data_IF_472238621206
#
_entry.id   IF_472238621206
#
_cell.length_a   1.000
_cell.length_b   1.000
_cell.length_c   1.000
_cell.angle_alpha   90.00
_cell.angle_beta   90.00
_cell.angle_gamma   90.00
#
_symmetry.space_group_name_H-M   'P 1'
#
loop_
_entity.id
_entity.type
_entity.pdbx_description
1 polymer ?
#
# COMPACT_ATOMS: atom_id res chain seq x y z
N UNK A 1 13.47 13.10 20.02
CA UNK A 1 14.56 13.99 19.92
C UNK A 1 16.42 13.73 19.63
N UNK A 2 16.66 12.05 19.76
CA UNK A 2 17.62 11.49 19.72
C UNK A 2 17.96 11.44 18.28
N UNK A 3 16.88 10.71 17.58
CA UNK A 3 17.01 10.34 16.21
C UNK A 3 17.30 11.33 15.05
N UNK A 4 16.50 12.60 15.36
CA UNK A 4 16.32 13.75 14.03
C UNK A 4 17.83 14.50 14.32
N UNK A 5 18.45 14.65 16.25
CA UNK A 5 19.71 14.92 16.72
C UNK A 5 20.76 14.33 15.27
N UNK A 6 20.68 12.91 15.51
CA UNK A 6 21.81 12.19 14.94
C UNK A 6 21.74 12.05 13.50
N UNK A 7 20.40 12.08 12.96
CA UNK A 7 20.11 12.79 11.62
C UNK A 7 20.80 13.78 11.41
N UNK A 8 20.82 15.02 12.19
CA UNK A 8 21.56 16.25 11.54
C UNK A 8 22.61 16.00 11.78
N UNK A 9 23.51 15.53 13.00
CA UNK A 9 24.62 15.39 13.03
C UNK A 9 25.32 14.89 12.04
N UNK A 10 24.67 13.64 11.13
CA UNK A 10 25.49 13.00 10.06
C UNK A 10 25.00 13.77 8.58
N UNK A 11 24.17 14.57 8.86
CA UNK A 11 23.87 15.69 7.47
C UNK A 11 25.26 16.20 7.20
N UNK A 12 25.84 16.50 6.03
CA UNK A 12 26.70 17.20 5.23
C UNK A 12 26.23 18.79 5.48
N UNK A 13 25.74 19.46 6.70
CA UNK A 13 25.17 20.56 6.87
C UNK A 13 26.21 21.77 6.05
N UNK A 14 27.17 21.95 6.24
CA UNK A 14 27.86 22.90 4.62
C UNK A 14 27.64 22.37 3.28
N UNK A 15 27.40 21.19 2.79
CA UNK A 15 27.09 20.93 1.64
C UNK A 15 25.58 21.37 1.40
N UNK A 16 24.53 21.18 2.32
CA UNK A 16 23.22 21.70 1.97
C UNK A 16 22.86 23.11 2.23
N UNK A 17 23.90 23.56 2.81
CA UNK A 17 23.79 24.80 3.21
C UNK A 17 23.87 26.07 2.40
N UNK A 18 24.92 25.40 1.36
CA UNK A 18 25.70 25.91 0.02
C UNK A 18 24.90 25.78 -1.56
N UNK A 19 25.25 24.15 -1.59
CA UNK A 19 24.61 23.71 -2.34
C UNK A 19 23.35 23.19 -2.70
N UNK A 20 22.57 22.89 -1.81
CA UNK A 20 20.89 22.16 -1.27
C UNK A 20 20.43 22.41 -1.98
N UNK A 21 20.19 23.96 -2.67
CA UNK A 21 19.18 24.39 -3.42
C UNK A 21 19.68 24.09 -5.09
N UNK A 22 20.57 23.36 -5.30
CA UNK A 22 21.38 23.76 -6.37
C UNK A 22 21.09 22.66 -6.99
N UNK A 23 21.29 21.20 -5.72
CA UNK A 23 21.32 19.63 -5.98
C UNK A 23 19.31 19.49 -6.17
N UNK A 24 18.66 20.46 -5.45
CA UNK A 24 17.16 20.36 -5.43
C UNK A 24 16.58 20.48 -7.07
N UNK A 25 17.14 21.98 -7.45
CA UNK A 25 17.28 22.51 -9.10
C UNK A 25 17.35 21.38 -9.82
N UNK A 26 18.65 20.66 -9.95
CA UNK A 26 19.19 19.79 -10.82
C UNK A 26 18.45 18.66 -10.33
N UNK A 27 18.63 18.29 -9.26
CA UNK A 27 17.98 16.79 -9.61
C UNK A 27 16.34 16.89 -10.22
N UNK A 28 15.37 17.74 -9.86
CA UNK A 28 14.15 18.25 -10.69
C UNK A 28 14.14 18.29 -11.63
N UNK A 29 15.67 19.42 -12.85
CA UNK A 29 15.71 19.37 -14.05
C UNK A 29 16.14 17.55 -14.64
N UNK A 30 17.19 17.25 -14.01
CA UNK A 30 17.11 15.84 -14.69
C UNK A 30 16.23 14.42 -14.41
N UNK A 31 15.50 14.52 -13.74
CA UNK A 31 14.36 14.11 -13.58
C UNK A 31 13.14 14.37 -14.90
N UNK A 32 13.26 14.92 -15.06
CA UNK A 32 12.03 15.98 -16.22
C UNK A 32 13.21 15.41 -17.56
N UNK A 33 14.48 15.09 -17.18
CA UNK A 33 14.39 15.12 -18.35
C UNK A 33 14.42 13.32 -19.49
N UNK A 34 14.36 13.11 -20.56
CA UNK A 34 13.66 12.05 -21.30
C UNK A 34 15.26 10.77 -20.84
N UNK A 35 15.17 9.48 -20.28
CA UNK A 35 15.78 8.32 -20.30
C UNK A 35 16.63 8.53 -18.75
N UNK A 36 17.36 9.74 -18.49
CA UNK A 36 17.50 9.89 -17.39
C UNK A 36 16.69 10.09 -16.19
N UNK A 37 15.59 10.25 -16.65
CA UNK A 37 14.98 10.88 -15.33
C UNK A 37 13.77 9.76 -14.78
N UNK A 38 13.83 8.55 -16.09
CA UNK A 38 13.37 7.26 -15.60
C UNK A 38 14.50 6.30 -14.74
N UNK A 39 15.17 6.58 -14.61
CA UNK A 39 16.60 6.22 -13.55
C UNK A 39 17.09 7.32 -12.35
N UNK A 40 16.49 8.06 -12.41
CA UNK A 40 17.02 9.07 -10.87
C UNK A 40 16.01 9.55 -10.35
N UNK A 41 16.18 9.33 -9.37
CA UNK A 41 15.50 9.17 -8.20
C UNK A 41 15.58 10.61 -7.67
N UNK A 42 14.88 11.57 -8.41
CA UNK A 42 15.02 13.37 -7.79
C UNK A 42 13.59 13.35 -7.27
N UNK A 43 12.68 12.75 -7.38
CA UNK A 43 11.17 12.71 -6.41
C UNK A 43 11.83 12.67 -5.61
N UNK A 44 12.70 11.72 -4.96
CA UNK A 44 13.15 11.75 -3.32
C UNK A 44 13.88 12.74 -3.01
N UNK A 45 14.68 13.67 -3.80
CA UNK A 45 15.26 14.87 -3.29
C UNK A 45 14.06 15.84 -3.23
N UNK A 46 13.33 15.89 -4.13
CA UNK A 46 12.06 16.94 -3.81
C UNK A 46 11.22 16.53 -2.86
N UNK A 47 11.06 15.57 -1.87
CA UNK A 47 10.15 15.37 -0.93
C UNK A 47 11.31 15.50 0.35
N UNK A 48 12.90 15.08 -0.13
CA UNK A 48 13.53 15.24 1.10
C UNK A 48 13.49 16.90 1.27
N UNK A 49 13.66 17.44 0.56
CA UNK A 49 13.66 19.18 0.49
C UNK A 49 12.30 19.85 1.53
N UNK A 50 11.19 19.13 1.37
CA UNK A 50 9.76 19.72 1.78
C UNK A 50 10.18 19.50 3.52
N UNK A 51 10.97 18.15 3.51
CA UNK A 51 11.58 17.61 5.31
C UNK A 51 12.40 18.81 5.79
N UNK A 52 13.44 18.68 5.21
CA UNK A 52 14.24 19.93 5.44
C UNK A 52 14.02 21.36 5.38
N UNK A 53 12.70 21.66 4.96
CA UNK A 53 12.12 23.38 5.22
C UNK A 53 11.24 22.85 6.41
N UNK A 54 10.55 21.37 6.44
CA UNK A 54 10.14 21.32 8.31
C UNK A 54 11.31 21.72 9.34
N UNK A 55 12.07 21.09 8.65
CA UNK A 55 13.91 21.51 10.20
C UNK A 55 13.76 22.50 9.98
N UNK A 56 13.55 23.90 8.89
CA UNK A 56 13.80 25.12 9.20
C UNK A 56 15.61 25.37 8.50
N UNK A 57 15.72 24.28 8.10
CA UNK A 57 17.06 24.47 7.09
C UNK A 57 16.63 24.76 5.42
N UNK A 58 15.71 24.61 4.78
CA UNK A 58 15.43 24.67 3.75
C UNK A 58 13.67 26.15 3.79
N UNK A 59 13.72 26.97 3.64
CA UNK A 59 12.59 27.93 3.44
C UNK A 59 11.31 27.03 2.38
N UNK A 60 10.35 26.98 2.76
CA UNK A 60 9.60 25.64 2.09
C UNK A 60 8.91 26.52 0.64
N UNK A 61 8.63 28.54 0.74
CA UNK A 61 8.41 28.94 -0.71
C UNK A 61 9.80 28.68 -1.56
N UNK A 62 10.99 28.88 -0.97
CA UNK A 62 12.03 28.72 -2.12
C UNK A 62 11.89 27.04 -2.65
N UNK A 63 11.91 26.16 -1.58
CA UNK A 63 12.07 24.79 -2.31
C UNK A 63 11.14 24.00 -3.14
N UNK A 64 9.77 25.00 -3.14
CA UNK A 64 8.53 24.45 -3.98
C UNK A 64 9.31 25.42 -5.24
N UNK A 65 9.62 26.64 -5.19
CA UNK A 65 9.90 27.71 -6.30
C UNK A 65 11.12 26.87 -7.22
N UNK A 66 12.22 26.45 -6.25
CA UNK A 66 13.33 25.72 -6.78
C UNK A 66 12.93 24.40 -7.84
N UNK A 67 11.74 23.91 -6.61
CA UNK A 67 11.81 22.55 -7.61
C UNK A 67 10.85 22.63 -8.78
N UNK A 68 10.12 23.70 -8.73
CA UNK A 68 9.03 23.95 -10.00
C UNK A 68 10.48 24.78 -11.19
N UNK A 69 11.19 25.48 -10.98
CA UNK A 69 11.97 25.99 -12.16
C UNK A 69 12.91 24.82 -12.67
N UNK A 70 12.97 24.12 -11.63
CA UNK A 70 14.14 22.97 -12.54
C UNK A 70 12.92 21.82 -13.43
N UNK A 71 12.36 21.70 -12.73
CA UNK A 71 11.32 20.49 -13.40
C UNK A 71 10.43 21.53 -14.71
N UNK A 72 10.34 22.79 -14.84
CA UNK A 72 9.89 23.11 -15.96
C UNK A 72 10.97 23.35 -17.34
N UNK A 73 12.12 23.76 -16.37
CA UNK A 73 13.33 23.71 -17.35
C UNK A 73 13.75 22.42 -17.59
N UNK A 74 14.02 21.32 -17.27
CA UNK A 74 13.64 20.25 -17.50
C UNK A 74 13.10 19.68 -18.69
N UNK A 75 11.72 20.02 -18.54
CA UNK A 75 10.17 19.53 -19.10
C UNK A 75 10.47 20.68 -20.67
N UNK A 76 11.26 21.69 -20.97
CA UNK A 76 11.96 22.73 -21.50
C UNK A 76 12.88 21.56 -22.66
N UNK A 77 13.90 21.44 -22.00
CA UNK A 77 14.92 20.90 -22.45
C UNK A 77 14.50 19.39 -23.03
N UNK A 78 13.45 18.78 -22.83
CA UNK A 78 12.89 17.72 -23.77
C UNK A 78 11.78 17.66 -24.42
N UNK A 79 11.26 18.86 -24.31
CA UNK A 79 10.40 19.71 -25.70
C UNK A 79 11.32 19.53 -26.49
N UNK A 80 12.29 20.64 -26.37
CA UNK A 80 13.31 20.75 -27.25
C UNK A 80 14.04 19.68 -28.23
N UNK A 81 14.21 18.53 -27.49
CA UNK A 81 15.37 17.31 -28.11
C UNK A 81 14.01 16.65 -28.42
N UNK A 82 12.60 16.69 -28.15
CA UNK A 82 11.58 15.95 -29.06
C UNK A 82 11.16 16.43 -30.11
N UNK A 83 11.31 18.01 -30.15
CA UNK A 83 10.85 18.81 -31.29
C UNK A 83 11.96 18.55 -32.43
N UNK A 84 13.59 18.69 -31.87
CA UNK A 84 14.29 18.72 -33.20
C UNK A 84 14.72 17.34 -33.47
N UNK A 85 15.17 16.16 -32.94
CA UNK A 85 15.71 14.72 -32.88
C UNK A 85 14.45 13.98 -32.70
N UNK A 86 13.09 13.96 -32.26
CA UNK A 86 12.37 13.68 -32.22
C UNK A 86 12.30 11.82 -33.08
N UNK A 87 11.77 11.71 -34.30
CA UNK A 87 11.66 10.97 -35.26
C UNK A 87 13.38 10.09 -35.65
N UNK A 88 14.24 10.48 -35.63
CA UNK A 88 15.46 9.68 -35.29
C UNK A 88 16.08 9.25 -34.09
N UNK A 89 15.51 9.72 -33.17
CA UNK A 89 15.62 9.30 -31.76
C UNK A 89 14.77 8.42 -31.56
N UNK A 90 13.77 8.19 -31.73
CA UNK A 90 12.54 7.01 -31.64
C UNK A 90 13.28 6.09 -31.70
N UNK A 91 13.63 5.92 -33.87
CA UNK A 91 14.21 4.89 -34.27
C UNK A 91 15.55 4.55 -33.73
N UNK A 92 16.57 5.24 -33.24
CA UNK A 92 17.62 4.77 -32.81
C UNK A 92 17.83 4.17 -31.11
N UNK A 93 16.92 4.72 -30.82
CA UNK A 93 16.59 4.90 -28.89
C UNK A 93 15.57 4.47 -28.66
N UNK A 94 14.67 3.69 -29.05
CA UNK A 94 13.62 3.64 -28.61
C UNK A 94 13.28 1.76 -27.92
N UNK A 95 13.95 1.25 -28.09
CA UNK A 95 14.36 0.08 -27.76
C UNK A 95 14.77 0.33 -25.63
N UNK A 96 15.04 1.27 -26.02
CA UNK A 96 16.13 1.87 -24.52
C UNK A 96 14.71 1.90 -23.65
N UNK A 97 14.03 2.29 -24.21
CA UNK A 97 12.97 3.53 -23.41
C UNK A 97 11.28 2.11 -23.66
N UNK A 98 11.17 1.17 -23.65
CA UNK A 98 10.67 -0.18 -23.32
C UNK A 98 9.29 1.34 -24.37
N UNK A 99 9.64 1.65 -25.23
CA UNK A 99 8.15 2.42 -26.23
C UNK A 99 8.64 1.44 -27.68
N UNK A 100 7.68 0.51 -27.58
CA UNK A 100 7.72 -0.60 -28.72
C UNK A 100 6.95 0.85 -29.77
N UNK A 101 6.89 0.81 -31.50
CA UNK A 101 6.18 2.02 -32.17
C UNK A 101 4.89 1.97 -32.07
N UNK A 102 3.87 0.78 -31.38
CA UNK A 102 2.53 0.67 -30.99
C UNK A 102 2.47 1.73 -29.79
N UNK A 103 3.45 1.53 -29.06
CA UNK A 103 3.51 2.77 -27.83
C UNK A 103 3.14 3.90 -27.86
N UNK A 104 4.30 4.35 -28.65
CA UNK A 104 4.65 5.25 -29.26
C UNK A 104 3.53 6.16 -30.12
N UNK A 105 2.83 5.38 -30.99
CA UNK A 105 2.18 6.29 -31.88
C UNK A 105 0.37 6.32 -30.80
N UNK A 106 0.20 4.89 -29.81
CA UNK A 106 -1.08 5.68 -29.19
C UNK A 106 -0.49 6.48 -28.01
N UNK A 107 0.38 6.89 -27.62
CA UNK A 107 0.97 7.86 -26.70
C UNK A 107 0.70 9.30 -27.58
N UNK A 108 1.35 9.12 -28.77
CA UNK A 108 1.45 10.26 -29.80
C UNK A 108 -0.30 10.78 -29.70
N UNK A 109 -0.65 10.24 -29.94
CA UNK A 109 -2.39 10.44 -30.69
C UNK A 109 -3.04 10.52 -29.35
N UNK A 110 -2.53 9.92 -28.19
CA UNK A 110 -3.23 10.34 -26.68
C UNK A 110 -2.88 12.10 -26.19
N UNK A 111 -1.43 12.42 -26.55
CA UNK A 111 -1.11 13.51 -26.36
C UNK A 111 -1.17 14.91 -27.26
N UNK A 112 -1.74 14.52 -28.62
CA UNK A 112 -2.43 14.96 -29.75
C UNK A 112 -3.86 15.72 -29.15
N UNK A 113 -4.65 14.78 -28.89
CA UNK A 113 -5.80 15.24 -28.15
C UNK A 113 -5.56 15.12 -27.27
N UNK A 114 -5.20 15.38 -25.79
CA UNK A 114 -5.35 15.46 -24.63
C UNK A 114 -4.51 16.14 -23.74
N UNK A 115 -3.30 17.34 -24.41
CA UNK A 115 -2.12 17.45 -24.24
C UNK A 115 -2.33 17.84 -22.82
N UNK A 116 -2.96 18.70 -22.58
CA UNK A 116 -3.27 19.09 -20.95
C UNK A 116 -3.32 18.30 -20.14
N UNK A 117 -4.18 16.89 -20.07
CA UNK A 117 -4.82 15.65 -19.25
C UNK A 117 -3.21 14.95 -19.15
N UNK A 118 -2.73 14.86 -20.22
CA UNK A 118 -0.93 14.33 -20.61
C UNK A 118 -0.04 15.05 -19.68
N UNK A 119 -0.13 15.95 -20.06
CA UNK A 119 1.38 16.79 -19.62
C UNK A 119 0.59 17.02 -17.73
N UNK A 120 -0.18 17.17 -17.41
CA UNK A 120 -0.66 17.41 -15.96
C UNK A 120 -0.23 16.53 -15.02
N UNK A 121 -1.20 15.36 -15.77
CA UNK A 121 -1.91 13.84 -14.40
C UNK A 121 -0.19 13.36 -14.99
N UNK A 122 0.01 13.54 -15.90
CA UNK A 122 1.30 12.34 -16.50
C UNK A 122 2.44 12.48 -15.50
N UNK A 123 2.48 13.89 -14.73
CA UNK A 123 3.68 14.31 -13.95
C UNK A 123 3.82 13.36 -12.44
N UNK A 124 2.85 12.97 -12.09
CA UNK A 124 2.23 11.88 -11.13
C UNK A 124 2.68 10.92 -11.39
N UNK A 125 3.14 10.46 -12.29
CA UNK A 125 3.42 8.72 -13.15
C UNK A 125 5.24 9.01 -13.26
N UNK A 126 6.54 8.09 -12.62
CA UNK A 126 7.47 8.79 -13.14
C UNK A 126 7.55 8.17 -14.63
N UNK A 127 7.21 7.44 -15.41
CA UNK A 127 7.51 6.91 -16.58
C UNK A 127 6.88 7.68 -17.45
N UNK A 128 5.58 8.59 -16.96
CA UNK A 128 4.75 9.13 -17.80
C UNK A 128 5.45 10.25 -18.04
N UNK A 129 5.40 11.27 -16.82
CA UNK A 129 7.06 12.68 -17.24
C UNK A 129 7.55 12.26 -17.70
N UNK A 130 8.71 11.24 -18.01
CA UNK A 130 9.90 11.86 -18.30
C UNK A 130 9.76 11.93 -20.04
N UNK A 131 8.72 11.24 -20.55
CA UNK A 131 8.25 11.03 -21.90
C UNK A 131 7.47 12.17 -22.53
N UNK A 132 6.53 12.55 -21.31
CA UNK A 132 5.29 13.53 -21.53
C UNK A 132 6.01 14.57 -22.66
N UNK A 133 6.81 15.44 -22.02
CA UNK A 133 6.95 16.65 -22.35
C UNK A 133 8.26 16.59 -23.89
N UNK A 134 8.85 15.43 -24.02
CA UNK A 134 9.47 15.02 -24.75
C UNK A 134 8.58 14.36 -26.28
N UNK A 135 7.21 13.66 -25.62
CA UNK A 135 6.24 13.19 -27.09
C UNK A 135 5.86 14.87 -27.33
N UNK A 136 5.68 15.41 -26.69
CA UNK A 136 5.33 16.65 -26.56
C UNK A 136 5.80 17.45 -28.04
N UNK A 137 6.81 17.78 -27.93
CA UNK A 137 8.16 18.21 -28.98
C UNK A 137 7.60 17.22 -30.60
N UNK A 138 7.95 16.26 -29.85
CA UNK A 138 7.54 15.04 -30.90
C UNK A 138 6.64 15.84 -31.96
N UNK A 139 5.13 15.28 -30.87
CA UNK A 139 3.97 15.63 -31.75
C UNK A 139 3.84 17.19 -32.11
N UNK A 140 4.66 18.33 -32.29
CA UNK A 140 4.76 19.78 -32.82
C UNK A 140 3.64 20.04 -31.66
N UNK A 141 3.17 19.56 -30.62
CA UNK A 141 2.57 20.84 -30.14
C UNK A 141 2.49 22.60 -30.02
N UNK A 142 1.65 23.26 -30.10
CA UNK A 142 2.10 24.72 -30.12
C UNK A 142 2.59 25.09 -28.64
N UNK A 143 3.81 25.56 -28.65
CA UNK A 143 4.88 26.05 -27.55
C UNK A 143 3.80 26.75 -26.84
N UNK A 144 3.18 27.47 -26.63
CA UNK A 144 2.68 28.16 -25.65
C UNK A 144 1.61 27.11 -25.40
N UNK A 145 0.99 26.51 -25.72
CA UNK A 145 0.18 25.18 -24.98
C UNK A 145 1.03 24.31 -24.31
N UNK A 146 2.19 24.07 -24.90
CA UNK A 146 2.69 23.60 -24.13
C UNK A 146 3.40 23.74 -22.87
N UNK A 147 3.97 24.67 -23.09
CA UNK A 147 4.22 25.78 -21.33
C UNK A 147 3.52 26.42 -20.25
N UNK A 148 2.32 26.34 -20.87
CA UNK A 148 1.11 26.89 -20.04
C UNK A 148 0.65 25.32 -18.97
N UNK A 149 0.58 24.18 -19.75
CA UNK A 149 0.17 22.95 -19.64
C UNK A 149 1.89 22.26 -18.40
N UNK A 150 2.98 23.13 -18.47
CA UNK A 150 3.76 22.27 -17.89
C UNK A 150 4.20 23.44 -16.87
N UNK A 151 3.91 23.99 -17.00
CA UNK A 151 3.88 24.94 -15.72
C UNK A 151 3.15 24.90 -15.14
N UNK A 152 1.91 24.64 -15.09
CA UNK A 152 0.97 24.18 -14.20
C UNK A 152 0.69 22.70 -13.50
N UNK A 153 1.25 21.86 -14.31
CA UNK A 153 1.60 20.73 -14.09
C UNK A 153 3.10 20.84 -13.00
N UNK A 154 3.95 21.51 -13.40
CA UNK A 154 5.08 21.58 -12.57
C UNK A 154 5.06 22.44 -10.93
N UNK A 155 3.85 23.63 -10.95
CA UNK A 155 3.70 23.77 -10.09
C UNK A 155 2.70 23.29 -8.87
N UNK A 156 1.70 22.13 -9.52
CA UNK A 156 1.07 20.91 -8.56
C UNK A 156 1.86 19.74 -8.55
N UNK A 157 2.85 19.51 -9.16
CA UNK A 157 3.92 18.72 -8.98
C UNK A 157 5.09 19.15 -7.42
N UNK A 158 5.02 20.20 -7.87
CA UNK A 158 6.66 20.51 -6.67
C UNK A 158 5.84 21.24 -5.53
N UNK A 159 4.73 21.59 -5.33
CA UNK A 159 4.07 21.92 -4.55
C UNK A 159 3.53 20.89 -3.98
N UNK A 160 3.04 20.17 -4.25
CA UNK A 160 2.29 18.48 -3.52
C UNK A 160 3.97 18.08 -3.06
N UNK A 161 4.94 17.53 -3.80
CA UNK A 161 5.65 16.83 -3.76
C UNK A 161 6.60 17.25 -1.91
N UNK A 162 6.96 18.50 -2.26
CA UNK A 162 7.40 19.37 -1.06
C UNK A 162 6.29 19.68 0.46
N UNK A 163 5.36 19.63 -0.53
CA UNK A 163 4.43 19.64 1.22
C UNK A 163 4.06 18.39 1.68
N UNK A 164 4.06 17.55 1.40
CA UNK A 164 4.16 16.11 1.48
C UNK A 164 5.00 15.72 2.30
N UNK A 165 6.90 16.31 1.88
CA UNK A 165 7.74 16.29 2.68
C UNK A 165 7.88 16.73 3.84
N UNK A 166 6.96 18.49 3.74
CA UNK A 166 6.75 19.01 5.27
C UNK A 166 6.02 18.05 6.11
N UNK A 167 4.61 17.61 5.74
CA UNK A 167 3.50 17.51 6.41
C UNK A 167 4.76 15.75 6.84
N UNK A 168 5.14 15.19 6.62
CA UNK A 168 5.84 13.84 6.78
C UNK A 168 6.91 13.96 8.15
N UNK A 169 7.31 15.79 7.56
CA UNK A 169 8.51 15.93 8.50
C UNK A 169 8.29 16.18 9.99
N UNK A 170 6.88 16.75 10.20
CA UNK A 170 5.64 17.19 11.10
C UNK A 170 5.19 15.80 11.99
N UNK A 171 5.13 14.69 11.03
CA UNK A 171 5.06 13.59 12.06
C UNK A 171 6.01 12.66 11.70
N UNK A 172 7.00 12.79 11.28
CA UNK A 172 8.29 11.92 11.59
C UNK A 172 8.83 12.01 13.22
N UNK A 173 9.13 12.50 13.65
CA UNK A 173 9.49 12.38 14.82
C UNK A 173 8.09 11.61 15.74
N UNK A 174 7.01 11.38 15.42
CA UNK A 174 6.30 10.08 15.72
C UNK A 174 6.33 9.14 15.21
N UNK A 175 7.00 9.08 13.98
CA UNK A 175 6.81 7.90 13.22
C UNK A 175 8.47 7.23 13.57
N UNK A 176 9.08 8.25 13.75
CA UNK A 176 10.32 7.43 13.44
C UNK A 176 11.11 6.97 14.81
N UNK A 177 10.21 7.67 16.24
CA UNK A 177 10.20 6.55 17.33
C UNK A 177 9.52 4.94 17.30
N UNK A 178 8.81 4.90 16.10
CA UNK A 178 7.67 3.86 16.33
C UNK A 178 8.08 2.73 15.09
N UNK A 179 8.92 3.68 14.13
CA UNK A 179 8.76 2.59 13.16
C UNK A 179 10.56 2.36 13.00
N UNK A 180 11.47 2.50 13.49
CA UNK A 180 12.75 2.59 13.05
C UNK A 180 13.32 1.24 13.32
N UNK A 181 13.15 0.43 14.51
CA UNK A 181 13.97 -0.89 14.06
C UNK A 181 12.63 -2.24 13.52
N UNK A 182 11.70 -2.30 13.68
CA UNK A 182 10.57 -3.27 13.31
C UNK A 182 10.11 -2.76 11.23
N UNK A 183 10.16 -1.99 11.13
CA UNK A 183 10.45 -1.41 9.66
C UNK A 183 11.39 -1.64 8.78
N UNK A 184 12.60 -1.20 9.61
CA UNK A 184 13.98 -2.03 8.48
C UNK A 184 14.35 -3.50 8.96
N UNK A 185 13.63 -4.61 10.10
CA UNK A 185 13.58 -5.43 10.00
C UNK A 185 12.15 -6.24 8.73
N UNK A 186 11.03 -5.93 8.75
CA UNK A 186 10.62 -6.28 8.01
C UNK A 186 10.73 -5.90 6.78
N UNK A 187 11.69 -4.72 6.07
CA UNK A 187 11.68 -4.21 4.85
C UNK A 187 13.35 -5.54 4.39
N UNK A 188 14.49 -5.37 5.56
CA UNK A 188 15.28 -6.27 5.38
C UNK A 188 14.85 -7.81 4.97
N UNK A 189 13.54 -8.77 5.41
CA UNK A 189 13.18 -9.57 5.53
C UNK A 189 12.16 -9.75 4.24
N UNK A 190 11.61 -9.08 3.68
CA UNK A 190 11.34 -8.58 2.34
C UNK A 190 12.20 -8.76 1.42
N UNK A 191 13.40 -8.18 1.63
CA UNK A 191 14.35 -8.08 0.52
C UNK A 191 14.80 -9.67 0.54
N UNK A 192 15.50 -10.01 1.39
CA UNK A 192 15.44 -11.52 1.65
C UNK A 192 14.52 -12.76 1.16
N UNK A 193 13.53 -12.46 1.28
CA UNK A 193 12.71 -13.25 0.71
C UNK A 193 12.49 -13.10 -0.85
N UNK A 194 12.66 -11.77 -1.48
CA UNK A 194 13.25 -11.60 -3.13
C UNK A 194 14.48 -12.53 -3.52
N UNK A 195 15.39 -11.97 -2.97
CA UNK A 195 16.60 -12.10 -3.01
C UNK A 195 16.62 -13.80 -2.62
N UNK A 196 16.42 -14.47 -1.89
CA UNK A 196 15.73 -15.67 -1.62
C UNK A 196 15.15 -16.18 -3.02
N UNK A 197 14.10 -15.86 -3.35
CA UNK A 197 13.17 -16.77 -4.68
C UNK A 197 13.96 -15.97 -5.86
N UNK A 198 14.44 -14.78 -5.81
CA UNK A 198 15.71 -14.53 -7.25
C UNK A 198 16.51 -15.89 -7.63
N UNK A 199 17.55 -16.43 -6.29
CA UNK A 199 18.54 -17.04 -6.74
C UNK A 199 17.76 -18.56 -6.40
N UNK A 200 17.06 -18.91 -5.19
CA UNK A 200 16.33 -19.90 -6.04
C UNK A 200 15.87 -20.48 -7.27
N UNK A 201 14.75 -19.87 -7.54
CA UNK A 201 14.17 -19.45 -9.03
C UNK A 201 15.38 -19.95 -10.23
N UNK A 202 16.27 -19.02 -9.92
CA UNK A 202 17.20 -19.19 -11.37
C UNK A 202 17.89 -20.58 -11.52
N UNK A 203 17.71 -21.38 -10.45
CA UNK A 203 18.18 -22.97 -10.82
C UNK A 203 17.31 -23.80 -10.15
N UNK A 204 15.88 -24.09 -9.98
CA UNK A 204 14.65 -25.02 -9.52
C UNK A 204 13.56 -24.63 -10.12
N UNK A 205 13.28 -23.66 -10.68
CA UNK A 205 12.42 -23.16 -11.32
C UNK A 205 10.78 -23.36 -10.08
N UNK A 206 11.01 -23.55 -9.00
CA UNK A 206 10.08 -24.34 -7.54
C UNK A 206 9.32 -23.57 -7.29
N UNK A 207 9.17 -21.83 -7.60
CA UNK A 207 8.41 -21.15 -6.73
C UNK A 207 7.92 -19.94 -8.11
N UNK A 208 6.16 -20.15 -8.08
CA UNK A 208 5.82 -19.24 -9.13
C UNK A 208 5.73 -17.66 -8.42
N UNK A 209 6.02 -16.50 -9.38
CA UNK A 209 5.73 -15.29 -8.98
C UNK A 209 4.93 -14.96 -7.53
N UNK A 210 3.74 -15.56 -7.81
CA UNK A 210 2.72 -15.11 -6.73
C UNK A 210 2.94 -15.45 -5.18
N UNK A 211 4.00 -16.60 -4.98
CA UNK A 211 4.66 -16.91 -3.96
C UNK A 211 5.14 -15.37 -3.10
N UNK A 212 6.12 -14.91 -3.77
CA UNK A 212 6.51 -13.97 -3.43
C UNK A 212 5.77 -12.54 -2.65
N UNK A 213 4.36 -12.57 -3.81
CA UNK A 213 3.59 -11.29 -3.30
C UNK A 213 2.70 -12.09 -1.88
N UNK A 214 2.34 -13.51 -1.43
CA UNK A 214 1.77 -14.18 -0.39
C UNK A 214 3.04 -13.97 0.91
N UNK A 215 4.51 -13.93 0.27
CA UNK A 215 5.48 -13.74 2.15
C UNK A 215 5.16 -12.45 2.07
N UNK A 216 5.70 -11.84 1.00
CA UNK A 216 5.29 -10.21 1.64
C UNK A 216 4.13 -9.73 2.27
N UNK A 217 3.26 -10.35 2.01
CA UNK A 217 1.80 -9.71 2.25
C UNK A 217 2.07 -10.70 4.01
N UNK A 218 2.09 -11.47 4.31
CA UNK A 218 2.54 -12.70 5.43
C UNK A 218 3.53 -11.63 6.11
N UNK A 219 4.77 -11.50 5.67
CA UNK A 219 5.67 -10.32 6.84
C UNK A 219 4.96 -8.80 7.05
N UNK A 220 3.90 -8.49 6.10
CA UNK A 220 3.57 -7.11 6.32
C UNK A 220 2.21 -7.04 7.86
N UNK A 221 1.65 -8.46 7.22
CA UNK A 221 0.41 -8.61 8.45
C UNK A 221 1.16 -8.89 9.98
N UNK A 222 1.59 -9.80 9.61
CA UNK A 222 2.67 -10.10 11.28
C UNK A 222 3.82 -8.87 11.87
N UNK A 223 3.87 -7.87 10.77
CA UNK A 223 4.51 -6.54 11.39
C UNK A 223 3.30 -6.18 12.34
N UNK A 224 2.24 -5.20 11.32
CA UNK A 224 1.27 -5.15 11.59
C UNK A 224 0.78 -5.28 13.19
N UNK A 225 0.60 -6.59 13.12
CA UNK A 225 0.24 -7.14 14.32
C UNK A 225 1.01 -7.00 15.48
N UNK A 226 2.16 -7.48 15.14
CA UNK A 226 3.32 -6.90 16.16
C UNK A 226 3.35 -5.64 17.11
N UNK A 227 3.45 -4.58 16.01
CA UNK A 227 3.26 -3.12 16.21
C UNK A 227 2.24 -3.00 16.71
N UNK A 228 1.07 -3.41 16.90
CA UNK A 228 -0.25 -2.98 17.43
C UNK A 228 -0.15 -3.51 18.91
N UNK A 229 0.62 -4.42 18.85
CA UNK A 229 1.10 -5.26 20.50
C UNK A 229 1.74 -4.07 20.98
N UNK A 230 3.01 -3.83 20.17
CA UNK A 230 3.87 -2.99 21.35
C UNK A 230 3.22 -1.77 21.73
N UNK A 231 2.55 -0.81 20.55
CA UNK A 231 2.23 0.34 20.77
C UNK A 231 1.13 0.00 22.26
N UNK A 232 0.67 -0.71 22.25
CA UNK A 232 -0.27 -0.93 23.24
C UNK A 232 0.37 -1.26 24.65
N UNK A 233 1.78 -1.63 25.06
CA UNK A 233 2.46 -2.01 25.90
C UNK A 233 3.07 -1.03 26.72
N UNK A 234 3.41 -0.21 25.23
CA UNK A 234 5.11 1.09 25.88
C UNK A 234 4.18 2.20 25.43
N UNK A 235 2.43 2.08 25.40
CA UNK A 235 1.63 3.71 25.67
C UNK A 235 2.07 4.17 24.26
N UNK A 236 2.12 3.95 23.16
CA UNK A 236 3.03 5.37 22.64
C UNK A 236 1.53 5.37 21.00
N UNK A 237 2.11 6.09 20.30
CA UNK A 237 1.17 6.31 18.72
C UNK A 237 -0.35 5.98 18.82
N UNK A 238 -0.05 4.42 18.33
CA UNK A 238 -1.80 3.71 18.40
C UNK A 238 -2.27 4.07 19.71
N UNK A 239 -1.69 3.47 21.26
CA UNK A 239 -2.65 3.54 21.95
C UNK A 239 -3.50 5.33 22.33
N UNK A 240 -2.35 6.16 22.15
CA UNK A 240 -2.86 7.19 22.21
C UNK A 240 -4.36 7.76 21.03
N UNK A 241 -3.79 7.35 19.97
CA UNK A 241 -5.33 6.81 19.06
C UNK A 241 -5.97 6.64 19.38
N UNK A 242 -6.38 4.94 20.19
CA UNK A 242 -7.56 4.49 20.13
C UNK A 242 -7.86 5.14 21.23
N UNK A 243 -7.42 6.34 22.09
CA UNK A 243 -7.86 7.26 23.25
C UNK A 243 -8.35 8.18 22.59
N UNK A 244 -7.98 8.42 21.34
CA UNK A 244 -8.45 9.76 21.28
C UNK A 244 -9.62 9.68 19.95
N UNK A 245 -9.84 8.34 19.21
CA UNK A 245 -11.12 7.73 18.42
C UNK A 245 -11.90 7.28 19.27
N UNK A 246 -11.78 6.97 20.20
CA UNK A 246 -12.76 6.23 21.50
C UNK A 246 -13.48 7.88 21.73
N UNK A 247 -12.83 8.76 22.10
CA UNK A 247 -13.81 10.02 22.83
C UNK A 247 -13.96 10.92 21.82
N UNK A 248 -14.46 10.53 20.56
CA UNK A 248 -15.12 10.99 18.96
C UNK A 248 -16.22 10.42 18.39
N UNK A 249 -16.00 8.62 18.61
CA UNK A 249 -16.54 7.73 18.08
C UNK A 249 -18.30 8.16 18.87
N UNK A 250 -18.75 8.60 19.93
CA UNK A 250 -19.58 9.26 20.25
C UNK A 250 -20.57 10.11 19.53
N UNK A 251 -19.88 10.92 18.78
CA UNK A 251 -20.47 12.21 17.90
C UNK A 251 -21.52 11.26 16.83
N UNK A 252 -20.85 10.55 16.28
CA UNK A 252 -21.70 9.32 15.44
C UNK A 252 -22.74 8.35 15.19
N UNK A 253 -22.72 8.47 17.00
CA UNK A 253 -23.81 7.99 17.41
C UNK A 253 -25.29 8.35 17.19
N UNK A 254 -26.40 7.48 16.42
CA UNK A 254 -27.52 7.81 15.69
C UNK A 254 -28.41 6.46 16.14
N UNK A 255 -29.18 6.42 16.42
CA UNK A 255 -30.50 5.25 16.59
C UNK A 255 -30.18 4.50 15.35
N UNK A 256 -30.38 4.90 13.95
CA UNK A 256 -30.88 4.28 12.36
C UNK A 256 -28.92 3.34 12.74
N UNK A 257 -28.00 4.17 12.82
CA UNK A 257 -26.62 3.91 12.10
C UNK A 257 -26.41 2.60 13.50
N UNK A 258 -26.43 2.86 14.89
CA UNK A 258 -26.31 2.14 15.62
C UNK A 258 -27.45 0.79 15.85
N UNK A 259 -28.55 0.97 15.38
CA UNK A 259 -29.39 -0.56 14.96
C UNK A 259 -28.59 -0.89 13.86
N UNK A 260 -27.94 -0.94 12.78
CA UNK A 260 -26.96 -1.28 12.00
C UNK A 260 -25.98 -2.20 12.05
N UNK A 261 -25.30 -1.41 12.63
CA UNK A 261 -23.91 -1.73 13.45
C UNK A 261 -24.60 -2.83 14.29
N UNK A 262 -25.37 -2.98 15.15
CA UNK A 262 -25.19 -3.91 16.09
C UNK A 262 -26.18 -5.14 15.34
N UNK A 263 -26.92 -4.89 14.06
CA UNK A 263 -26.94 -6.30 13.04
C UNK A 263 -26.02 -6.62 12.45
N UNK A 264 -25.03 -5.76 11.98
CA UNK A 264 -23.73 -6.00 11.54
C UNK A 264 -22.88 -6.92 12.16
N UNK A 265 -23.02 -6.70 13.42
CA UNK A 265 -21.77 -7.36 14.46
C UNK A 265 -22.41 -8.63 14.65
N UNK A 266 -23.67 -9.06 14.64
CA UNK A 266 -24.61 -10.10 15.42
C UNK A 266 -24.35 -11.01 13.84
N UNK A 267 -24.84 -10.44 12.80
CA UNK A 267 -24.60 -11.18 11.65
C UNK A 267 -23.74 -11.44 11.24
N UNK A 268 -22.36 -10.84 11.50
CA UNK A 268 -20.84 -11.55 10.96
C UNK A 268 -20.30 -11.56 12.27
N UNK A 269 -21.11 -12.23 13.65
CA UNK A 269 -19.95 -12.71 14.69
C UNK A 269 -19.27 -13.98 14.77
N UNK A 270 -18.09 -14.21 15.04
CA UNK A 270 -16.84 -15.11 15.14
C UNK A 270 -17.64 -16.53 14.90
N UNK A 271 -19.17 -16.66 15.61
CA UNK A 271 -19.74 -17.77 16.13
C UNK A 271 -20.31 -18.18 14.78
N UNK A 272 -21.21 -17.39 14.91
CA UNK A 272 -21.88 -17.02 13.09
C UNK A 272 -20.94 -17.67 11.50
N UNK A 273 -19.81 -16.61 11.70
CA UNK A 273 -19.09 -17.08 10.70
C UNK A 273 -18.07 -18.27 10.32
N UNK A 274 -17.90 -18.58 12.15
CA UNK A 274 -17.25 -19.79 12.02
C UNK A 274 -18.46 -21.09 11.63
N UNK A 275 -19.11 -21.15 12.26
CA UNK A 275 -20.52 -21.45 12.04
C UNK A 275 -20.74 -21.82 10.41
N UNK A 276 -20.77 -20.77 9.83
CA UNK A 276 -21.10 -20.98 8.43
C UNK A 276 -19.76 -22.00 7.34
N UNK A 277 -18.67 -21.43 8.14
CA UNK A 277 -17.76 -22.16 7.46
C UNK A 277 -17.21 -23.57 7.61
N UNK A 278 -17.96 -23.83 9.03
CA UNK A 278 -17.95 -25.18 9.41
C UNK A 278 -18.50 -25.99 8.35
N UNK A 279 -19.97 -25.72 8.00
CA UNK A 279 -21.51 -25.73 6.98
C UNK A 279 -20.67 -26.20 5.78
N UNK A 280 -20.05 -25.04 5.56
CA UNK A 280 -19.45 -25.18 3.89
C UNK A 280 -17.86 -26.17 3.79
N UNK A 281 -17.35 -26.62 4.84
CA UNK A 281 -16.11 -27.42 4.92
C UNK A 281 -17.03 -28.93 5.23
N UNK A 282 -18.00 -28.86 6.06
CA UNK A 282 -18.90 -30.54 5.63
C UNK A 282 -19.50 -30.37 4.47
N UNK A 283 -20.18 -29.66 3.63
CA UNK A 283 -20.71 -29.32 2.12
C UNK A 283 -19.48 -29.73 1.36
N UNK A 284 -18.63 -29.61 1.18
CA UNK A 284 -17.27 -29.63 0.59
C UNK A 284 -16.78 -30.83 0.84
N UNK A 285 -16.80 -31.61 2.05
CA UNK A 285 -16.23 -32.79 2.47
C UNK A 285 -16.96 -34.03 1.67
N UNK A 286 -18.66 -34.16 2.12
CA UNK A 286 -19.32 -34.55 1.42
C UNK A 286 -19.44 -34.66 -0.19
N UNK A 287 -19.24 -33.31 -0.61
CA UNK A 287 -19.27 -33.21 -2.31
C UNK A 287 -17.58 -34.06 -2.88
N UNK A 288 -16.85 -34.72 -2.20
CA UNK A 288 -15.50 -35.33 -2.43
C UNK A 288 -13.94 -34.41 -2.60
N UNK A 289 -14.36 -32.94 -2.04
CA UNK A 289 -13.55 -32.15 -2.27
C UNK A 289 -12.55 -31.45 -1.08
N UNK A 290 -12.43 -32.81 -0.50
CA UNK A 290 -11.54 -32.82 0.85
C UNK A 290 -10.49 -32.09 1.36
N UNK A 291 -9.80 -31.54 -0.24
CA UNK A 291 -8.91 -30.60 0.74
C UNK A 291 -9.20 -29.20 0.47
N UNK A 292 -10.15 -28.62 -0.25
CA UNK A 292 -10.70 -27.50 0.31
C UNK A 292 -11.78 -27.46 1.35
N UNK A 293 -11.88 -28.63 1.67
CA UNK A 293 -13.24 -28.61 2.91
C UNK A 293 -11.95 -28.64 4.09
N UNK A 294 -11.06 -29.24 3.83
CA UNK A 294 -9.55 -29.33 5.13
C UNK A 294 -9.01 -27.77 5.43
N UNK A 295 -9.21 -27.15 4.06
CA UNK A 295 -8.62 -25.72 3.84
C UNK A 295 -9.61 -25.02 5.04
N UNK A 296 -10.46 -24.75 4.77
CA UNK A 296 -11.50 -23.92 5.06
C UNK A 296 -11.62 -24.03 6.76
N UNK A 297 -11.99 -25.57 7.07
CA UNK A 297 -11.95 -25.82 8.16
C UNK A 297 -10.85 -25.46 9.43
N UNK A 298 -9.66 -25.75 8.67
CA UNK A 298 -8.35 -25.23 9.47
C UNK A 298 -8.25 -23.51 9.31
N UNK A 299 -8.51 -23.01 8.31
CA UNK A 299 -8.80 -21.69 8.33
C UNK A 299 -9.15 -21.28 9.54
N UNK A 300 -10.28 -21.28 9.77
CA UNK A 300 -11.33 -20.87 10.94
C UNK A 300 -11.21 -21.29 11.90
N UNK A 301 -10.81 -22.81 12.23
CA UNK A 301 -10.97 -23.29 13.37
C UNK A 301 -9.68 -22.58 13.98
N UNK A 302 -8.07 -22.57 13.61
CA UNK A 302 -6.91 -22.03 13.89
C UNK A 302 -6.98 -20.77 13.59
N UNK A 303 -7.68 -19.75 13.01
CA UNK A 303 -7.82 -18.33 13.35
C UNK A 303 -8.57 -18.36 14.66
N UNK A 304 -10.02 -19.00 15.03
CA UNK A 304 -10.24 -18.81 16.02
C UNK A 304 -9.43 -19.08 17.52
N UNK A 305 -8.90 -20.25 17.26
CA UNK A 305 -7.98 -20.43 18.53
C UNK A 305 -6.28 -19.30 18.74
N UNK A 306 -6.23 -19.07 17.76
CA UNK A 306 -4.86 -18.18 17.47
C UNK A 306 -5.68 -16.87 18.19
N UNK A 307 -6.60 -16.71 17.70
CA UNK A 307 -7.73 -15.23 17.98
C UNK A 307 -7.30 -15.23 19.76
N UNK A 308 -7.92 -16.07 20.51
CA UNK A 308 -8.06 -16.52 21.84
C UNK A 308 -6.65 -16.96 22.92
N UNK A 309 -6.06 -17.31 22.06
CA UNK A 309 -4.61 -17.36 22.33
C UNK A 309 -3.98 -16.32 22.93
N UNK A 310 -3.77 -15.41 21.91
CA UNK A 310 -3.43 -14.06 21.62
C UNK A 310 -4.03 -13.17 22.80
N UNK A 311 -5.58 -12.95 23.11
CA UNK A 311 -6.57 -12.45 24.32
C UNK A 311 -5.96 -13.08 25.56
N UNK A 312 -5.61 -14.29 25.75
CA UNK A 312 -5.33 -14.87 26.87
C UNK A 312 -3.93 -14.17 27.48
N UNK A 313 -2.91 -14.38 26.22
CA UNK A 313 -1.61 -14.10 26.37
C UNK A 313 -1.35 -12.26 26.61
N UNK A 314 -2.16 -11.44 25.99
CA UNK A 314 -2.06 -10.03 26.40
C UNK A 314 -2.78 -9.22 27.46
N UNK A 315 -3.96 -9.76 27.69
CA UNK A 315 -5.12 -9.55 28.71
C UNK A 315 -5.70 -8.27 28.49
N UNK A 316 -5.54 -7.74 27.33
CA UNK A 316 -6.21 -5.92 26.93
C UNK A 316 -7.51 -5.66 27.63
N UNK A 317 -8.22 -4.93 28.36
CA UNK A 317 -9.01 -4.27 28.79
C UNK A 317 -9.67 -3.72 27.71
N UNK A 318 -11.59 -3.60 27.55
CA UNK A 318 -12.09 -3.44 26.33
C UNK A 318 -12.78 -1.86 27.04
N UNK A 319 -13.01 -0.98 26.25
CA UNK A 319 -13.63 0.08 26.48
C UNK A 319 -14.33 0.15 27.45
N UNK A 320 -14.57 1.16 28.15
CA UNK A 320 -15.31 1.07 28.97
C UNK A 320 -17.08 1.82 28.98
N UNK A 321 -17.14 2.08 27.86
CA UNK A 321 -18.23 3.29 27.52
C UNK A 321 -19.36 2.18 26.35
N UNK A 322 -19.29 0.60 26.26
CA UNK A 322 -19.75 -0.07 24.90
C UNK A 322 -21.21 -0.07 25.30
N UNK A 323 -21.84 0.18 23.91
CA UNK A 323 -23.24 0.10 23.53
C UNK A 323 -23.85 -1.35 23.67
N UNK A 324 -22.90 -2.27 23.50
CA UNK A 324 -23.45 -3.66 23.83
C UNK A 324 -22.59 -4.60 24.81
N UNK A 325 -23.41 -5.11 26.04
CA UNK A 325 -22.18 -6.06 26.77
C UNK A 325 -21.75 -7.14 25.95
N UNK A 326 -19.85 -7.24 26.16
CA UNK A 326 -19.61 -8.01 25.81
C UNK A 326 -18.20 -8.52 27.29
N UNK A 327 -17.56 -9.86 27.20
CA UNK A 327 -17.08 -10.78 27.63
C UNK A 327 -15.77 -11.14 27.43
N UNK A 328 -14.60 -10.88 28.46
CA UNK A 328 -13.15 -11.11 27.87
C UNK A 328 -12.44 -10.12 27.41
N UNK A 329 -11.28 -10.55 26.94
CA UNK A 329 -10.42 -9.73 26.63
C UNK A 329 -10.34 -8.55 24.92
N UNK A 330 -9.75 -7.83 24.88
CA UNK A 330 -10.00 -7.01 23.67
C UNK A 330 -9.13 -7.12 22.65
N UNK A 331 -7.55 -7.43 22.89
CA UNK A 331 -6.91 -7.47 21.55
C UNK A 331 -6.61 -9.12 21.60
N UNK A 332 -6.42 -9.29 20.22
CA UNK A 332 -7.04 -8.68 19.43
C UNK A 332 -8.56 -8.98 18.97
N UNK A 333 -9.04 -8.24 17.76
CA UNK A 333 -10.87 -8.44 18.10
C UNK A 333 -10.96 -9.74 17.02
N UNK A 334 -12.01 -10.65 17.73
CA UNK A 334 -12.35 -11.93 16.36
C UNK A 334 -12.95 -11.64 15.87
N UNK A 335 -13.97 -9.94 15.44
CA UNK A 335 -14.70 -10.15 14.99
C UNK A 335 -14.17 -9.81 13.60
N UNK A 336 -13.66 -9.29 13.65
CA UNK A 336 -11.93 -8.51 12.35
C UNK A 336 -11.25 -9.69 11.93
N UNK A 337 -10.60 -10.23 12.99
CA UNK A 337 -10.03 -11.55 12.39
C UNK A 337 -10.98 -12.55 11.90
N UNK A 338 -11.81 -13.09 12.37
CA UNK A 338 -12.61 -13.90 11.78
C UNK A 338 -13.55 -13.69 10.38
N UNK A 339 -13.59 -12.08 10.01
CA UNK A 339 -14.16 -11.58 8.91
C UNK A 339 -13.49 -11.75 7.80
N UNK A 340 -12.05 -11.51 8.12
CA UNK A 340 -10.66 -11.38 7.05
C UNK A 340 -10.64 -12.74 6.51
N UNK A 341 -10.88 -13.83 7.50
CA UNK A 341 -10.75 -15.31 7.15
C UNK A 341 -11.72 -15.80 6.47
N UNK A 342 -13.22 -15.68 6.72
CA UNK A 342 -14.37 -15.95 5.83
C UNK A 342 -13.92 -15.68 4.70
N UNK A 343 -14.28 -13.69 4.66
CA UNK A 343 -14.78 -13.23 3.52
C UNK A 343 -13.60 -13.30 2.44
N UNK A 344 -12.33 -13.63 2.82
CA UNK A 344 -11.01 -13.68 1.82
C UNK A 344 -11.33 -15.11 1.45
N UNK A 345 -12.03 -16.46 2.05
CA UNK A 345 -11.73 -17.56 1.32
C UNK A 345 -13.53 -17.38 0.82
N UNK A 346 -14.23 -16.66 1.14
CA UNK A 346 -15.33 -16.57 -0.12
C UNK A 346 -14.90 -15.86 -1.30
N UNK A 347 -13.94 -14.39 -1.24
CA UNK A 347 -13.28 -14.18 -2.52
C UNK A 347 -12.65 -14.92 -3.32
N UNK A 348 -11.79 -15.73 -2.54
CA UNK A 348 -11.17 -17.30 -3.13
C UNK A 348 -12.19 -17.67 -4.21
N UNK A 349 -13.21 -18.64 -3.76
CA UNK A 349 -14.08 -19.38 -4.07
C UNK A 349 -14.86 -19.10 -5.07
N UNK A 350 -15.48 -17.55 -5.50
CA UNK A 350 -16.13 -17.45 -6.38
C UNK A 350 -15.67 -15.87 -7.19
N UNK A 351 -14.60 -15.49 -7.03
CA UNK A 351 -13.63 -14.86 -7.61
C UNK A 351 -13.22 -15.32 -9.31
N UNK A 352 -12.94 -16.40 -8.86
CA UNK A 352 -12.82 -17.55 -9.95
C UNK A 352 -13.66 -17.30 -11.39
N UNK A 353 -14.77 -17.60 -10.89
CA UNK A 353 -16.21 -18.11 -11.15
C UNK A 353 -16.53 -16.85 -12.13
N UNK A 354 -15.85 -15.90 -11.97
CA UNK A 354 -16.51 -14.33 -12.48
C UNK A 354 -15.29 -14.42 -13.67
N UNK A 355 -15.68 -14.25 -14.81
CA UNK A 355 -15.30 -14.32 -16.24
C UNK A 355 -14.64 -12.37 -16.19
N UNK A 356 -15.39 -11.88 -16.18
CA UNK A 356 -15.25 -10.32 -16.50
C UNK A 356 -14.47 -9.72 -15.52
N UNK A 357 -13.61 -8.97 -15.77
CA UNK A 357 -12.41 -8.07 -15.22
C UNK A 357 -13.36 -6.97 -14.34
N UNK A 358 -14.22 -6.08 -14.56
CA UNK A 358 -15.04 -5.79 -13.85
C UNK A 358 -15.86 -5.67 -12.55
N UNK A 359 -17.07 -6.82 -13.12
CA UNK A 359 -18.00 -7.26 -11.89
C UNK A 359 -16.56 -8.11 -11.11
N UNK A 360 -15.52 -8.81 -11.50
CA UNK A 360 -14.66 -9.71 -10.50
C UNK A 360 -13.86 -8.57 -9.58
N UNK A 361 -13.62 -7.27 -9.51
CA UNK A 361 -13.22 -6.32 -8.99
C UNK A 361 -14.15 -5.45 -8.37
N UNK A 362 -15.03 -5.88 -9.13
CA UNK A 362 -16.59 -4.96 -7.41
C UNK A 362 -16.80 -6.30 -7.01
N UNK A 363 -17.09 -7.49 -7.18
CA UNK A 363 -16.91 -8.45 -5.73
C UNK A 363 -15.99 -8.11 -4.94
N UNK A 364 -14.05 -7.87 -5.21
CA UNK A 364 -13.61 -7.31 -4.61
C UNK A 364 -13.72 -6.75 -3.56
N UNK A 365 -13.82 -5.12 -4.17
CA UNK A 365 -14.28 -4.15 -3.37
C UNK A 365 -15.30 -4.51 -2.64
N UNK A 366 -16.61 -4.65 -2.68
CA UNK A 366 -17.58 -5.43 -1.92
C UNK A 366 -17.54 -6.27 -0.47
N UNK A 367 -16.09 -7.10 -0.83
CA UNK A 367 -15.47 -8.00 -0.10
C UNK A 367 -14.90 -7.17 1.42
N UNK A 368 -13.72 -6.33 0.83
CA UNK A 368 -12.81 -5.86 1.42
C UNK A 368 -14.23 -4.30 2.15
N UNK A 369 -15.17 -3.68 1.71
CA UNK A 369 -15.93 -3.17 2.57
C UNK A 369 -16.66 -3.74 3.60
N UNK A 370 -17.33 -5.06 3.08
CA UNK A 370 -17.68 -6.04 4.31
C UNK A 370 -16.46 -6.09 5.23
N UNK A 371 -15.41 -6.42 5.01
CA UNK A 371 -14.19 -6.49 6.21
C UNK A 371 -14.42 -5.24 6.82
N UNK A 372 -14.19 -4.35 6.06
CA UNK A 372 -14.03 -2.76 7.22
C UNK A 372 -15.19 -2.88 7.49
N UNK A 373 -16.29 -2.66 7.62
CA UNK A 373 -17.76 -2.55 7.77
C UNK A 373 -17.67 -3.57 9.26
N UNK A 374 -17.44 -4.62 9.14
CA UNK A 374 -17.43 -5.44 10.61
C UNK A 374 -16.61 -5.13 11.45
N UNK A 375 -15.16 -4.29 10.97
CA UNK A 375 -14.19 -3.93 11.78
C UNK A 375 -14.92 -2.35 12.39
N UNK A 376 -15.28 -1.19 11.37
CA UNK A 376 -15.87 -0.41 12.27
C UNK A 376 -17.22 -0.56 13.13
N UNK A 377 -18.22 -1.95 12.80
CA UNK A 377 -18.69 -2.09 14.00
C UNK A 377 -18.48 -2.43 15.24
N UNK A 378 -17.33 -2.70 15.36
CA UNK A 378 -16.68 -2.89 16.88
C UNK A 378 -16.15 -1.63 17.51
N UNK A 379 -15.67 -0.82 16.42
CA UNK A 379 -15.12 0.65 16.97
C UNK A 379 -16.39 1.61 17.53
N UNK A 380 -17.47 1.33 16.55
CA UNK A 380 -18.82 2.39 16.70
C UNK A 380 -19.12 1.70 17.86
N UNK A 381 -19.38 0.72 17.90
CA UNK A 381 -19.97 -0.05 19.28
C UNK A 381 -19.39 0.41 20.50
N UNK A 382 -18.23 1.08 20.70
CA UNK A 382 -17.07 0.99 21.48
C UNK A 382 -16.97 -0.61 22.60
N UNK A 383 -16.78 -1.04 21.64
CA UNK A 383 -16.05 -2.69 22.64
C UNK A 383 -14.69 -3.34 22.00
N UNK A 384 -14.26 -2.87 21.05
CA UNK A 384 -13.00 -2.45 20.92
C UNK A 384 -12.15 -1.24 20.21
N UNK A 385 -11.09 -1.55 21.20
CA UNK A 385 -10.07 -0.26 20.47
C UNK A 385 -9.87 -0.50 18.95
N UNK A 386 -9.46 0.88 18.05
CA UNK A 386 -9.22 0.77 16.65
C UNK A 386 -7.95 -0.03 16.02
N UNK A 387 -6.90 -0.13 17.49
CA UNK A 387 -5.58 -1.03 17.41
C UNK A 387 -6.30 -2.71 17.65
N UNK A 388 -7.01 -3.24 18.10
CA UNK A 388 -7.51 -4.50 18.40
C UNK A 388 -8.21 -4.67 16.96
N UNK A 389 -8.54 -3.80 16.17
CA UNK A 389 -9.41 -4.45 14.88
C UNK A 389 -8.45 -4.18 13.82
N UNK A 390 -7.53 -3.69 14.17
CA UNK A 390 -6.17 -3.19 13.07
C UNK A 390 -5.59 -4.86 13.42
N UNK A 391 -5.26 -5.48 14.59
CA UNK A 391 -4.64 -6.77 14.71
C UNK A 391 -5.52 -7.20 14.61
N UNK A 392 -6.37 -8.04 14.69
CA UNK A 392 -7.66 -8.99 14.13
C UNK A 392 -7.18 -9.20 13.07
N UNK A 393 -7.89 -7.85 12.31
CA UNK A 393 -7.38 -7.77 10.34
C UNK A 393 -6.10 -8.25 9.94
N UNK A 394 -4.90 -8.31 10.60
CA UNK A 394 -3.90 -8.44 10.37
C UNK A 394 -3.33 -9.71 10.81
N UNK A 395 -3.87 -10.46 11.71
CA UNK A 395 -3.91 -11.80 12.27
C UNK A 395 -4.17 -12.38 11.65
N UNK A 396 -5.27 -12.21 10.89
CA UNK A 396 -6.70 -13.17 10.38
C UNK A 396 -5.71 -13.57 8.59
N UNK A 397 -5.40 -12.06 8.30
CA UNK A 397 -4.78 -11.79 7.15
C UNK A 397 -3.22 -12.83 7.11
N UNK A 398 -2.19 -12.62 8.15
CA UNK A 398 -1.12 -13.62 8.72
C UNK A 398 -1.60 -14.60 8.39
N UNK A 399 -2.57 -15.33 9.06
CA UNK A 399 -2.91 -16.77 9.56
C UNK A 399 -3.33 -17.13 7.93
N UNK A 400 -4.28 -16.56 7.12
CA UNK A 400 -4.60 -17.40 5.86
C UNK A 400 -3.67 -17.03 4.87
N UNK A 401 -2.64 -16.16 5.04
CA UNK A 401 -1.82 -16.08 3.67
C UNK A 401 -0.42 -17.24 3.91
N UNK A 402 -0.29 -17.74 5.10
CA UNK A 402 0.29 -19.09 5.85
C UNK A 402 -0.24 -20.26 5.16
N UNK A 403 -1.35 -20.44 5.64
CA UNK A 403 -2.07 -21.86 5.41
C UNK A 403 -1.99 -21.67 3.46
N UNK A 404 -2.52 -20.83 2.87
CA UNK A 404 -2.48 -21.00 1.62
C UNK A 404 -0.69 -21.14 0.97
N UNK A 405 0.02 -20.57 1.44
CA UNK A 405 1.70 -20.66 1.71
C UNK A 405 1.62 -22.59 1.89
N UNK A 406 1.85 -22.97 2.60
CA UNK A 406 1.71 -24.48 3.36
C UNK A 406 0.85 -25.39 2.26
N UNK A 407 -0.17 -25.10 2.08
CA UNK A 407 -1.14 -25.93 1.33
C UNK A 407 -0.39 -25.96 -0.03
N UNK A 408 0.06 -24.80 -0.86
CA UNK A 408 0.87 -25.03 -1.75
C UNK A 408 2.03 -25.90 -2.06
N UNK A 409 3.05 -25.44 -0.69
CA UNK A 409 4.39 -26.41 -0.64
C UNK A 409 3.88 -27.63 -0.85
N UNK A 410 3.16 -28.39 -0.27
CA UNK A 410 2.14 -29.49 0.25
C UNK A 410 1.95 -29.80 -1.12
N UNK A 411 1.09 -29.29 -1.68
CA UNK A 411 0.85 -29.50 -3.29
C UNK A 411 1.73 -29.41 -4.37
N UNK A 412 2.70 -28.95 -4.25
CA UNK A 412 4.00 -29.18 -4.89
C UNK A 412 4.59 -30.58 -4.45
N UNK A 413 4.73 -30.87 -3.10
CA UNK A 413 5.77 -31.63 -2.87
C UNK A 413 4.75 -33.49 -3.21
N UNK A 414 3.66 -33.34 -3.55
CA UNK A 414 2.89 -34.45 -3.40
C UNK A 414 2.63 -34.39 -4.88
N UNK A 415 3.05 -35.31 -5.65
CA UNK A 415 2.84 -35.43 -7.19
C UNK A 415 1.52 -35.93 -7.15
N UNK A 416 0.68 -36.09 -6.46
CA UNK A 416 -0.87 -36.51 -7.20
C UNK A 416 -2.44 -35.17 -6.33
N UNK A 417 -1.72 -34.25 -6.50
CA UNK A 417 -2.06 -33.30 -5.75
C UNK A 417 -3.29 -32.84 -7.21
N UNK A 418 -5.02 -32.68 -6.77
CA UNK A 418 -6.15 -32.21 -7.39
C UNK A 418 -5.57 -30.83 -8.33
N UNK A 419 -5.82 -30.25 -9.43
CA UNK A 419 -5.89 -29.03 -10.28
C UNK A 419 -6.19 -27.59 -10.05
N UNK A 420 -7.00 -27.92 -8.66
CA UNK A 420 -7.90 -26.52 -8.01
C UNK A 420 -6.89 -25.72 -6.96
N UNK A 421 -5.50 -25.94 -6.70
CA UNK A 421 -4.62 -24.88 -6.27
C UNK A 421 -3.96 -24.30 -7.63
N UNK A 422 -4.04 -25.34 -8.78
CA UNK A 422 -3.02 -24.73 -9.44
C UNK A 422 -3.75 -23.41 -10.32
N UNK A 423 -3.47 -21.91 -10.04
CA UNK A 423 -3.67 -21.22 -10.75
C UNK A 423 -3.18 -21.37 -12.07
N UNK A 424 -3.93 -21.02 -12.86
CA UNK A 424 -3.58 -21.23 -14.57
C UNK A 424 -2.59 -20.18 -14.37
N UNK A 425 -1.75 -20.83 -15.51
CA UNK A 425 -0.37 -19.78 -16.08
C UNK A 425 -1.05 -18.68 -16.74
#
# INVERSE_FOLDING_TARGET
MSIINDFLLNLPLPLVDHWGYLILFLSALVESLPIIGSFFPGHAVVLLSGFLAYLGIFRLDAAISVAFLGAVIGDLLSYVIGYKFGHNFIARYGKYFFLSQVRYEKTKNLIKEHAGKALIIGRFSPFVRAVSAFIAGVSRIKFSRFIFFACLGGIAWAGLSVLVGYVFGQWFDAASKYFGRFILIAIATIIFIILGYRLLNKRRHIFAKYHVYYLTLNVLAIYVFGKMIEDYFDKEFVYRFDYWLDSRVDLLWQSGLTKLMVLVTNVFSPAVLGAVALAAAVYFFIKRRRQLANFIFISAAGGFILGEFFKQLIKRPRPAAGLIETSGFSLPSGHALMAVIFFSIVLFIFAEKIKNKWPKNLFAAGIIFLIGLVGFSRIYLKVHWFSDVAAGLALGLFWLTFLILVFRVIAQLVKDYPGWLKFRK
#
